data_IF_631448504055
#
_entry.id   IF_631448504055
#
_cell.length_a   1.000
_cell.length_b   1.000
_cell.length_c   1.000
_cell.angle_alpha   90.00
_cell.angle_beta   90.00
_cell.angle_gamma   90.00
#
_symmetry.space_group_name_H-M   'P 1'
#
loop_
_entity.id
_entity.type
_entity.pdbx_description
1 polymer ?
#
# COMPACT_ATOMS: atom_id res chain seq x y z
N UNK A 1 -48.26 54.64 27.10
CA UNK A 1 -47.98 53.89 26.40
C UNK A 1 -47.03 53.71 26.31
N UNK A 2 -46.19 52.46 26.72
CA UNK A 2 -44.60 52.20 26.98
C UNK A 2 -44.56 50.94 25.71
N UNK A 3 -43.76 51.63 24.58
CA UNK A 3 -43.10 51.04 23.41
C UNK A 3 -42.45 50.06 23.76
N UNK A 4 -42.20 48.82 23.69
CA UNK A 4 -41.35 47.79 23.91
C UNK A 4 -40.34 47.50 22.84
N UNK A 5 -39.13 47.45 22.87
CA UNK A 5 -38.28 47.68 21.94
C UNK A 5 -37.86 45.93 21.86
N UNK A 6 -38.20 45.19 20.94
CA UNK A 6 -37.23 43.87 20.96
C UNK A 6 -36.33 44.00 20.44
N UNK A 7 -35.30 43.80 20.96
CA UNK A 7 -33.48 44.09 20.22
C UNK A 7 -33.81 41.74 20.06
N UNK A 8 -33.65 41.67 18.64
CA UNK A 8 -33.66 40.79 18.30
C UNK A 8 -31.93 40.48 18.12
N UNK A 9 -31.32 40.10 19.19
CA UNK A 9 -29.88 39.47 18.94
C UNK A 9 -29.63 38.09 18.06
N UNK A 10 -29.49 38.50 16.99
CA UNK A 10 -29.00 37.56 16.00
C UNK A 10 -27.53 37.24 16.47
N UNK A 11 -27.27 35.96 17.00
CA UNK A 11 -26.39 35.52 17.10
C UNK A 11 -25.61 34.99 15.66
N UNK A 12 -24.82 35.64 15.19
CA UNK A 12 -23.72 35.53 13.67
C UNK A 12 -23.18 34.45 14.39
N UNK A 13 -23.68 33.14 14.13
CA UNK A 13 -22.41 31.68 14.10
C UNK A 13 -21.70 31.73 12.82
N UNK A 14 -20.45 32.31 13.23
CA UNK A 14 -19.07 32.51 12.57
C UNK A 14 -19.02 30.38 12.43
N UNK A 15 -19.40 30.16 11.50
CA UNK A 15 -18.89 28.70 11.05
C UNK A 15 -17.22 28.70 11.12
N UNK A 16 -16.58 28.45 12.03
CA UNK A 16 -14.63 28.32 11.18
C UNK A 16 -14.97 27.12 10.40
N UNK A 17 -14.97 26.96 9.11
CA UNK A 17 -14.64 25.95 8.52
C UNK A 17 -13.00 25.43 8.60
N UNK A 18 -12.92 24.47 9.99
CA UNK A 18 -11.41 23.92 9.85
C UNK A 18 -11.05 23.37 8.57
N UNK A 19 -10.51 24.05 7.54
CA UNK A 19 -9.85 23.15 6.45
C UNK A 19 -8.90 22.39 7.15
N UNK A 20 -8.82 21.32 7.80
CA UNK A 20 -7.99 19.99 7.83
C UNK A 20 -7.68 19.90 6.84
N UNK A 21 -6.09 20.43 6.69
CA UNK A 21 -4.93 20.51 5.60
C UNK A 21 -5.06 18.96 5.11
N UNK A 22 -4.93 18.75 3.96
CA UNK A 22 -5.26 17.22 4.11
C UNK A 22 -4.06 16.69 4.70
N UNK A 23 -3.42 16.17 5.46
CA UNK A 23 -2.58 15.04 6.15
C UNK A 23 -2.85 13.69 4.93
N UNK A 24 -2.05 13.91 3.76
CA UNK A 24 -2.09 13.22 2.88
C UNK A 24 -2.13 11.84 3.46
N UNK A 25 -2.84 11.44 3.70
CA UNK A 25 -3.06 10.00 4.51
C UNK A 25 -2.24 8.89 3.88
N UNK A 26 -0.59 8.93 3.71
CA UNK A 26 0.14 7.55 3.32
C UNK A 26 -0.77 6.30 4.13
N UNK A 27 -1.27 5.82 3.28
CA UNK A 27 -1.94 4.22 3.46
C UNK A 27 -0.64 3.33 3.20
N UNK A 28 0.30 3.41 3.69
CA UNK A 28 1.58 2.48 4.16
C UNK A 28 0.50 1.69 5.13
N UNK A 29 -0.04 0.32 4.84
CA UNK A 29 -0.24 0.11 5.74
C UNK A 29 0.82 -0.52 5.81
N UNK A 30 1.43 -1.23 6.91
CA UNK A 30 2.59 -1.68 7.17
C UNK A 30 1.89 -3.64 7.17
N UNK A 31 2.65 -4.42 7.01
CA UNK A 31 2.14 -5.78 6.62
C UNK A 31 3.55 -6.48 7.27
N UNK A 32 3.38 -7.24 7.92
CA UNK A 32 4.77 -7.88 8.45
C UNK A 32 4.73 -9.36 7.85
N UNK A 33 5.75 -10.00 7.91
CA UNK A 33 6.35 -11.21 7.00
C UNK A 33 5.35 -12.38 7.57
N UNK A 34 4.93 -12.82 8.48
CA UNK A 34 4.02 -13.43 9.03
C UNK A 34 2.77 -13.45 8.71
N UNK A 35 2.35 -12.52 8.91
CA UNK A 35 0.82 -12.07 8.19
C UNK A 35 0.68 -12.16 7.08
N UNK A 36 1.54 -11.63 6.06
CA UNK A 36 2.15 -12.34 4.38
C UNK A 36 2.15 -13.61 4.38
N UNK A 37 3.08 -14.44 5.32
CA UNK A 37 2.54 -15.81 5.09
C UNK A 37 1.10 -16.52 5.40
N UNK A 38 1.08 -16.13 6.53
CA UNK A 38 -0.32 -16.38 6.43
C UNK A 38 -1.60 -16.42 5.13
N UNK A 39 -1.22 -15.30 4.74
CA UNK A 39 -2.15 -14.75 3.42
C UNK A 39 -1.48 -15.40 2.48
N UNK A 40 -0.55 -16.03 2.00
CA UNK A 40 -0.29 -16.43 0.93
C UNK A 40 -0.85 -18.09 1.19
N UNK A 41 -0.57 -18.36 2.37
CA UNK A 41 -1.61 -20.24 2.35
C UNK A 41 -2.48 -20.24 2.20
N UNK A 42 -3.40 -19.21 1.89
CA UNK A 42 -4.79 -19.17 1.27
C UNK A 42 -4.62 -19.72 0.08
N UNK A 43 -4.15 -19.55 -0.66
CA UNK A 43 -3.91 -20.44 -1.99
C UNK A 43 -2.73 -19.19 -2.93
N UNK A 44 -2.76 -19.78 -4.17
CA UNK A 44 -1.63 -19.10 -4.92
C UNK A 44 -2.21 -18.49 -5.99
N UNK A 45 -3.50 -18.06 -6.52
CA UNK A 45 -4.26 -17.41 -7.38
C UNK A 45 -4.58 -15.89 -6.61
N UNK A 46 -4.73 -14.93 -6.69
CA UNK A 46 -4.74 -13.53 -6.81
C UNK A 46 -6.33 -13.19 -5.86
N UNK A 47 -7.48 -14.29 -6.59
CA UNK A 47 -8.92 -14.65 -6.10
C UNK A 47 -8.78 -15.22 -4.23
N UNK A 48 -7.24 -16.38 -4.03
CA UNK A 48 -7.76 -17.08 -3.17
C UNK A 48 -7.17 -16.24 -2.15
N UNK A 49 -5.96 -15.77 -2.29
CA UNK A 49 -5.05 -14.90 -1.34
C UNK A 49 -5.82 -13.33 -0.84
N UNK A 50 -6.86 -12.62 -1.77
CA UNK A 50 -7.30 -11.75 -1.99
C UNK A 50 -6.52 -10.58 -2.15
N UNK A 51 -5.26 -10.69 -2.38
CA UNK A 51 -3.83 -9.61 -2.83
C UNK A 51 -3.58 -9.70 -4.05
N UNK A 52 -2.59 -8.35 -4.87
CA UNK A 52 -1.42 -8.93 -5.81
C UNK A 52 0.09 -8.73 -5.00
N UNK A 53 0.78 -9.90 -5.03
CA UNK A 53 2.23 -9.73 -4.55
C UNK A 53 3.11 -8.98 -5.52
N UNK A 54 3.90 -7.75 -5.39
CA UNK A 54 4.58 -7.32 -5.86
C UNK A 54 6.16 -7.43 -5.61
N UNK A 55 7.21 -7.57 -5.73
CA UNK A 55 8.35 -7.30 -6.25
C UNK A 55 8.68 -6.02 -6.40
N UNK A 56 9.44 -4.85 -6.43
CA UNK A 56 9.79 -3.95 -6.52
C UNK A 56 10.95 -3.96 -6.55
N UNK A 57 12.05 -4.91 -6.53
CA UNK A 57 13.39 -4.81 -6.62
C UNK A 57 13.64 -5.13 -8.14
N UNK A 58 14.86 -5.09 -8.40
CA UNK A 58 15.55 -5.43 -10.12
C UNK A 58 15.28 -6.75 -10.51
N UNK A 59 15.16 -6.61 -11.87
CA UNK A 59 14.77 -8.14 -12.06
C UNK A 59 15.61 -9.30 -12.04
N UNK A 60 17.36 -9.02 -11.87
CA UNK A 60 18.27 -9.76 -11.43
C UNK A 60 18.10 -10.05 -9.98
N UNK A 61 17.63 -9.49 -9.09
CA UNK A 61 17.31 -9.88 -7.62
C UNK A 61 16.06 -10.71 -7.71
N UNK A 62 15.09 -10.38 -8.42
CA UNK A 62 14.06 -11.27 -8.27
C UNK A 62 14.25 -12.70 -9.19
N UNK A 63 14.82 -12.71 -10.05
CA UNK A 63 15.28 -13.99 -10.46
C UNK A 63 16.36 -14.80 -9.38
N UNK A 64 17.23 -14.28 -9.09
CA UNK A 64 18.11 -15.10 -7.92
C UNK A 64 17.15 -15.64 -6.83
N UNK A 65 15.95 -14.72 -6.66
CA UNK A 65 15.22 -15.23 -5.40
C UNK A 65 14.16 -14.58 -5.07
N UNK A 66 12.85 -15.18 -5.08
CA UNK A 66 11.48 -14.60 -4.62
C UNK A 66 10.48 -15.29 -3.62
N UNK A 67 9.81 -13.57 -2.80
CA UNK A 67 8.86 -14.76 -2.58
C UNK A 67 7.59 -15.46 -2.64
N UNK A 68 7.73 -17.02 -2.39
CA UNK A 68 6.67 -17.81 -3.38
C UNK A 68 5.57 -16.82 -3.38
N UNK A 69 4.37 -17.07 -4.63
CA UNK A 69 3.53 -16.60 -4.61
C UNK A 69 3.32 -14.72 -5.24
N UNK A 70 4.79 -14.51 -5.45
CA UNK A 70 4.58 -13.19 -6.04
C UNK A 70 4.17 -13.29 -7.67
N UNK A 71 3.29 -12.17 -7.82
CA UNK A 71 2.52 -12.37 -9.11
C UNK A 71 3.09 -11.28 -10.13
N UNK A 72 3.80 -10.26 -9.54
CA UNK A 72 4.40 -9.22 -10.25
C UNK A 72 6.22 -8.88 -10.34
N UNK A 73 6.75 -8.45 -10.58
CA UNK A 73 7.70 -8.07 -10.50
C UNK A 73 8.09 -6.72 -11.33
N UNK A 74 8.03 -5.47 -11.02
CA UNK A 74 8.64 -3.89 -11.57
C UNK A 74 9.40 -3.65 -10.70
N UNK A 75 10.18 -3.02 -10.53
CA UNK A 75 11.31 -2.34 -10.48
C UNK A 75 10.67 -0.79 -9.83
N UNK A 76 10.67 -0.50 -8.62
CA UNK A 76 10.16 0.57 -8.01
C UNK A 76 10.15 1.98 -8.88
N UNK A 77 11.26 2.07 -9.38
CA UNK A 77 11.47 3.12 -10.17
C UNK A 77 10.63 3.52 -11.42
N UNK A 78 9.83 2.35 -12.15
CA UNK A 78 9.58 1.80 -12.91
C UNK A 78 8.25 2.32 -12.88
N UNK A 79 7.43 2.12 -11.25
CA UNK A 79 6.38 1.70 -10.93
C UNK A 79 5.67 2.64 -11.54
N UNK A 80 5.37 4.15 -11.88
CA UNK A 80 4.70 5.13 -12.22
C UNK A 80 4.71 5.11 -13.41
N UNK A 81 4.95 4.37 -14.17
CA UNK A 81 5.30 4.04 -15.60
C UNK A 81 4.59 2.95 -16.13
N UNK A 82 4.92 2.03 -15.17
CA UNK A 82 4.11 0.83 -15.49
C UNK A 82 3.12 -0.42 -14.52
N UNK A 83 2.52 0.63 -13.84
CA UNK A 83 1.51 0.33 -12.77
C UNK A 83 0.50 -0.58 -13.72
N UNK A 84 0.38 0.06 -14.54
CA UNK A 84 -1.47 -0.88 -15.64
C UNK A 84 -0.83 -2.41 -15.72
N UNK A 85 0.25 -2.54 -15.72
CA UNK A 85 0.71 -4.14 -15.38
C UNK A 85 0.55 -5.06 -14.58
N UNK A 86 -0.10 -4.32 -13.88
CA UNK A 86 -0.47 -4.90 -12.31
C UNK A 86 -1.92 -5.35 -12.43
N UNK A 87 -2.71 -5.14 -13.56
CA UNK A 87 -4.42 -5.29 -13.91
C UNK A 87 -5.10 -5.12 -12.42
N UNK A 88 -4.37 -4.28 -11.99
CA UNK A 88 -5.54 -4.29 -10.90
C UNK A 88 -6.39 -3.13 -11.11
N UNK A 89 -7.53 -2.91 -10.10
CA UNK A 89 -8.23 -2.28 -9.82
C UNK A 89 -8.00 -1.17 -8.68
N UNK A 90 -8.84 0.03 -8.72
CA UNK A 90 -7.90 1.08 -7.30
C UNK A 90 -8.74 0.38 -6.46
N UNK A 91 -9.56 -0.60 -6.35
CA UNK A 91 -10.20 -0.78 -5.04
C UNK A 91 -9.25 -2.70 -4.63
N UNK A 92 -8.67 -2.86 -5.81
CA UNK A 92 -7.90 -3.87 -5.04
C UNK A 92 -6.64 -4.06 -3.81
N UNK A 93 -6.20 -4.94 -3.10
CA UNK A 93 -5.24 -4.68 -2.26
C UNK A 93 -4.38 -5.20 -2.97
N UNK A 94 -2.80 -4.37 -2.73
CA UNK A 94 -1.71 -4.36 -3.17
C UNK A 94 -0.70 -4.35 -1.93
N UNK A 95 -0.03 -6.13 -2.05
CA UNK A 95 1.10 -5.85 -1.31
C UNK A 95 3.09 -5.46 -2.23
N UNK A 96 3.65 -4.74 -1.15
CA UNK A 96 4.59 -4.66 -2.04
C UNK A 96 5.86 -4.98 -1.14
N UNK A 97 6.74 -5.75 -1.69
CA UNK A 97 8.14 -5.94 -0.90
C UNK A 97 9.31 -5.14 -1.98
N UNK A 98 10.42 -5.18 -0.91
CA UNK A 98 12.03 -4.80 -1.39
C UNK A 98 12.80 -5.56 -0.86
N UNK A 99 14.08 -5.46 -0.29
CA UNK A 99 14.96 -6.06 -0.15
C UNK A 99 14.65 -5.93 1.59
N UNK A 100 15.04 -4.63 2.07
CA UNK A 100 14.64 -4.55 3.47
C UNK A 100 13.69 -3.21 3.48
N UNK A 101 12.47 -3.02 2.64
CA UNK A 101 11.09 -2.27 2.59
C UNK A 101 11.71 -0.83 2.66
N UNK A 102 12.56 -0.01 2.11
CA UNK A 102 13.24 1.18 1.93
C UNK A 102 12.18 1.16 0.38
N UNK A 103 13.20 0.84 -0.23
CA UNK A 103 12.19 0.66 -1.63
C UNK A 103 10.44 0.58 -1.91
N UNK A 104 10.17 -0.50 -1.24
CA UNK A 104 8.89 -0.39 -1.29
C UNK A 104 8.09 0.02 -0.38
N UNK A 105 8.83 1.18 0.70
CA UNK A 105 7.91 2.01 0.47
C UNK A 105 7.73 3.52 -0.15
N UNK A 106 8.67 3.87 -1.10
CA UNK A 106 8.64 4.26 -2.41
C UNK A 106 7.46 3.98 -3.11
N UNK A 107 7.45 2.60 -3.66
CA UNK A 107 6.54 2.24 -4.35
C UNK A 107 4.93 2.36 -3.77
N UNK A 108 5.32 1.73 -3.04
CA UNK A 108 3.75 2.22 -2.16
C UNK A 108 3.13 3.08 -2.26
N UNK A 109 4.06 4.43 -1.58
CA UNK A 109 3.67 6.16 -2.21
C UNK A 109 3.13 6.09 -3.18
N UNK A 110 4.19 5.31 -4.00
CA UNK A 110 4.00 6.38 -5.80
C UNK A 110 2.15 5.33 -6.23
N UNK A 111 2.32 4.40 -5.86
CA UNK A 111 0.93 3.88 -5.78
C UNK A 111 -0.87 4.60 -5.40
N UNK A 112 -0.31 4.85 -3.75
CA UNK A 112 -1.24 5.62 -3.11
C UNK A 112 -1.46 6.74 -3.99
N UNK A 113 -0.01 7.67 -4.63
CA UNK A 113 -1.10 8.72 -5.30
C UNK A 113 -1.14 8.43 -6.85
N UNK A 114 -1.25 7.28 -7.18
CA UNK A 114 -1.80 6.89 -8.38
C UNK A 114 -3.28 6.67 -8.03
N UNK A 115 -3.61 6.56 -7.04
CA UNK A 115 -5.38 6.38 -6.59
C UNK A 115 -5.37 4.91 -6.36
N UNK A 116 -4.65 4.04 -6.11
CA UNK A 116 -4.83 2.57 -5.07
C UNK A 116 -4.93 2.81 -3.74
N UNK A 117 -6.24 2.05 -3.29
CA UNK A 117 -6.74 2.64 -1.92
C UNK A 117 -5.95 1.65 -1.19
N UNK A 118 -5.78 0.53 -1.09
CA UNK A 118 -5.28 -0.39 -0.27
C UNK A 118 -4.00 -1.04 -0.73
N UNK A 119 -3.23 -0.43 -0.22
CA UNK A 119 -1.43 -0.90 -0.35
C UNK A 119 -0.35 -0.95 0.59
N UNK A 120 -0.18 -2.14 0.97
CA UNK A 120 0.85 -2.66 1.97
C UNK A 120 2.38 -2.97 1.77
N UNK A 121 2.70 -2.23 2.85
CA UNK A 121 4.30 -2.56 2.68
C UNK A 121 4.74 -3.49 3.71
N UNK A 122 5.88 -4.62 3.17
CA UNK A 122 6.10 -5.47 3.75
C UNK A 122 7.20 -4.96 4.33
N UNK A 123 7.05 -5.29 6.17
CA UNK A 123 8.18 -4.93 6.53
C UNK A 123 9.09 -5.44 6.80
N UNK A 124 10.36 -4.90 6.79
CA UNK A 124 11.56 -5.43 6.58
C UNK A 124 11.79 -6.36 5.52
N UNK A 125 10.53 -6.44 4.41
CA UNK A 125 10.83 -6.94 3.60
C UNK A 125 11.34 -8.80 2.97
N UNK A 126 12.09 -8.91 1.94
CA UNK A 126 13.38 -9.99 2.15
C UNK A 126 14.23 -10.65 3.25
N UNK A 127 14.37 -9.64 3.76
CA UNK A 127 15.35 -9.76 5.31
C UNK A 127 14.49 -10.30 6.33
N UNK A 128 13.71 -9.94 6.30
CA UNK A 128 12.47 -10.30 7.50
C UNK A 128 12.04 -11.87 6.83
N UNK A 129 11.31 -11.66 5.85
CA UNK A 129 11.32 -13.04 5.62
C UNK A 129 12.29 -14.08 5.47
N UNK A 130 13.42 -13.98 5.10
CA UNK A 130 14.87 -14.73 5.47
C UNK A 130 14.89 -15.09 6.79
N UNK A 131 15.00 -14.50 7.65
CA UNK A 131 15.33 -14.37 9.06
C UNK A 131 13.95 -15.11 9.98
N UNK A 132 12.80 -15.20 9.24
CA UNK A 132 11.77 -15.81 9.64
C UNK A 132 12.04 -17.55 9.08
N UNK A 133 13.14 -17.81 8.23
CA UNK A 133 13.07 -19.34 7.99
C UNK A 133 12.35 -19.38 6.73
N UNK A 134 11.21 -18.67 6.22
CA UNK A 134 10.36 -18.60 4.95
C UNK A 134 10.83 -19.41 3.71
N UNK A 135 10.10 -20.02 2.74
CA UNK A 135 11.16 -20.30 1.59
C UNK A 135 11.11 -19.06 0.74
N UNK A 136 11.96 -19.38 -0.38
CA UNK A 136 12.60 -18.38 -1.09
C UNK A 136 12.58 -19.52 -2.72
N UNK A 137 11.89 -19.14 -3.23
CA UNK A 137 11.79 -19.19 -4.93
C UNK A 137 12.63 -18.78 -5.86
N UNK A 138 13.63 -19.07 -6.97
CA UNK A 138 14.05 -18.91 -7.88
C UNK A 138 14.09 -19.33 -9.10
N UNK A 139 14.09 -18.08 -10.14
CA UNK A 139 13.99 -18.77 -11.66
C UNK A 139 15.44 -19.33 -12.12
N UNK A 140 14.59 -20.67 -12.43
CA UNK A 140 15.90 -21.93 -12.76
C UNK A 140 16.37 -21.48 -14.45
N UNK A 141 17.41 -21.20 -14.68
CA UNK A 141 17.97 -21.28 -16.04
C UNK A 141 18.08 -22.55 -16.32
#
# INVERSE_FOLDING_TARGET
MTMRICITLASLVLLTTITIGGVSAYHSYLLTVQQLHAGLAKGPSVNQKGFILIDVRSREEHAAGFIPGTDVNIDFKEMKARHRELGAQLEDHLVVYCQSGHRSNIAAETLADLGYRHVYNVTGSMNAWLEAGYPVESERR
#
